data_IF_081225355335
#
_entry.id   IF_081225355335
#
_cell.length_a   1.000
_cell.length_b   1.000
_cell.length_c   1.000
_cell.angle_alpha   90.00
_cell.angle_beta   90.00
_cell.angle_gamma   90.00
#
_symmetry.space_group_name_H-M   'P 1'
#
loop_
_entity.id
_entity.type
_entity.pdbx_description
1 polymer ?
#
# COMPACT_ATOMS: atom_id res chain seq x y z
N UNK A 1 10.67 -9.10 11.88
CA UNK A 1 8.86 -8.93 11.69
C UNK A 1 7.90 -7.44 12.45
N UNK A 2 7.62 -6.62 11.80
CA UNK A 2 6.95 -6.08 12.84
C UNK A 2 5.47 -6.35 12.76
N UNK A 3 4.90 -5.06 14.10
CA UNK A 3 3.43 -5.90 14.55
C UNK A 3 2.20 -5.83 13.37
N UNK A 4 2.80 -4.68 12.10
CA UNK A 4 1.71 -4.30 11.32
C UNK A 4 1.69 -6.01 10.18
N UNK A 5 2.63 -5.87 9.95
CA UNK A 5 3.11 -7.29 8.85
C UNK A 5 2.61 -8.70 9.78
N UNK A 6 2.36 -8.82 10.96
CA UNK A 6 1.98 -9.84 11.61
C UNK A 6 0.18 -10.12 11.48
N UNK A 7 -0.31 -8.36 11.69
CA UNK A 7 -1.45 -8.60 11.79
C UNK A 7 -2.06 -8.44 10.42
N UNK A 8 -1.26 -8.27 8.95
CA UNK A 8 -1.72 -8.42 8.06
C UNK A 8 -1.84 -10.04 7.49
N UNK A 9 -0.62 -10.54 8.14
CA UNK A 9 -0.08 -11.71 7.66
C UNK A 9 -1.31 -12.94 8.26
N UNK A 10 -1.89 -12.10 9.59
CA UNK A 10 -3.13 -13.26 10.33
C UNK A 10 -4.35 -12.66 9.72
N UNK A 11 -4.49 -12.14 8.54
CA UNK A 11 -6.19 -11.66 7.97
C UNK A 11 -6.31 -13.14 6.88
N UNK A 12 -7.27 -13.89 7.48
CA UNK A 12 -7.78 -14.81 6.69
C UNK A 12 -8.51 -13.97 5.54
N UNK A 13 -8.04 -14.69 4.18
CA UNK A 13 -8.17 -14.03 3.30
C UNK A 13 -9.56 -14.67 3.11
N UNK A 14 -10.76 -13.41 3.25
CA UNK A 14 -12.16 -13.87 2.69
C UNK A 14 -13.27 -12.91 1.77
N UNK A 15 -13.95 -12.74 0.99
CA UNK A 15 -14.74 -12.29 0.38
C UNK A 15 -15.41 -11.36 1.18
N UNK A 16 -15.95 -11.84 2.23
CA UNK A 16 -16.49 -11.06 3.21
C UNK A 16 -16.14 -9.88 3.27
N UNK A 17 -14.26 -9.64 3.85
CA UNK A 17 -13.76 -8.59 4.08
C UNK A 17 -14.20 -7.17 2.97
N UNK A 18 -14.44 -7.08 2.00
CA UNK A 18 -15.08 -6.82 0.97
C UNK A 18 -16.53 -5.60 1.39
N UNK A 19 -17.32 -6.43 2.54
CA UNK A 19 -18.91 -6.04 2.44
C UNK A 19 -18.64 -6.15 3.96
N UNK A 20 -18.16 -6.00 4.53
CA UNK A 20 -17.87 -5.85 6.49
C UNK A 20 -16.56 -6.11 6.82
N UNK A 21 -16.97 -5.08 7.90
CA UNK A 21 -15.29 -4.46 8.46
C UNK A 21 -14.91 -6.00 9.58
N UNK A 22 -14.52 -6.88 8.69
CA UNK A 22 -14.04 -7.82 9.73
C UNK A 22 -12.37 -7.50 10.84
N UNK A 23 -12.05 -6.97 10.56
CA UNK A 23 -10.79 -6.06 10.76
C UNK A 23 -10.85 -4.62 11.03
N UNK A 24 -11.88 -4.28 12.27
CA UNK A 24 -12.11 -2.83 12.30
C UNK A 24 -10.63 -2.11 12.53
N UNK A 25 -9.49 -2.92 13.45
CA UNK A 25 -8.43 -2.15 13.83
C UNK A 25 -7.57 -1.88 12.74
N UNK A 26 -7.29 -2.96 11.83
CA UNK A 26 -6.32 -2.03 10.78
C UNK A 26 -7.29 -2.19 10.10
N UNK A 27 -8.39 -1.70 9.59
CA UNK A 27 -9.38 -0.64 8.43
C UNK A 27 -8.89 0.81 9.24
N UNK A 28 -9.29 1.21 10.22
CA UNK A 28 -9.04 2.36 11.09
C UNK A 28 -7.38 3.16 10.70
N UNK A 29 -6.43 1.69 10.95
CA UNK A 29 -5.13 1.98 10.75
C UNK A 29 -4.84 2.83 9.11
N UNK A 30 -5.43 1.69 8.64
CA UNK A 30 -5.38 1.98 6.88
C UNK A 30 -5.89 3.18 6.57
N UNK A 31 -7.04 3.84 7.21
CA UNK A 31 -7.75 4.82 6.87
C UNK A 31 -7.06 6.21 7.72
N UNK A 32 -6.53 6.10 8.61
CA UNK A 32 -5.46 7.31 9.07
C UNK A 32 -4.02 7.05 8.80
N UNK A 33 -3.38 6.30 8.04
CA UNK A 33 -2.33 5.83 7.35
C UNK A 33 -2.46 6.63 5.54
N UNK A 34 -3.24 6.69 5.45
CA UNK A 34 -3.57 6.52 3.58
C UNK A 34 -4.57 7.66 3.05
N UNK A 35 -5.51 8.54 4.05
CA UNK A 35 -6.67 9.24 3.75
C UNK A 35 -7.54 8.22 3.32
N UNK A 36 -7.89 7.13 3.28
CA UNK A 36 -8.96 6.64 2.91
C UNK A 36 -10.09 5.91 3.60
N UNK A 37 -11.41 5.98 2.24
CA UNK A 37 -12.60 5.68 3.67
C UNK A 37 -12.89 4.11 4.04
N UNK A 38 -13.69 3.87 4.59
CA UNK A 38 -13.47 2.45 5.49
C UNK A 38 -13.53 1.65 4.12
N UNK A 39 -14.21 1.67 3.22
CA UNK A 39 -14.28 0.58 1.79
C UNK A 39 -13.19 0.43 1.19
N UNK A 40 -12.53 1.50 1.03
CA UNK A 40 -11.15 1.91 0.23
C UNK A 40 -10.09 1.22 1.11
N UNK A 41 -9.99 1.11 2.17
CA UNK A 41 -9.85 0.43 3.12
C UNK A 41 -9.35 -1.31 3.31
N UNK A 42 -10.81 -1.59 3.13
CA UNK A 42 -11.13 -3.06 3.34
C UNK A 42 -10.80 -3.56 2.13
N UNK A 43 -10.94 -2.80 0.82
CA UNK A 43 -10.43 -3.10 -0.43
C UNK A 43 -8.82 -3.34 -0.23
N UNK A 44 -7.97 -2.68 0.30
CA UNK A 44 -6.53 -2.46 0.06
C UNK A 44 -6.53 -3.77 0.87
N UNK A 45 -6.86 -4.15 2.27
CA UNK A 45 -6.61 -5.08 2.95
C UNK A 45 -6.74 -6.20 2.26
N UNK A 46 -8.07 -6.50 1.41
CA UNK A 46 -8.47 -7.48 1.03
C UNK A 46 -7.47 -7.87 -0.06
N UNK A 47 -6.74 -6.65 -1.28
CA UNK A 47 -5.86 -7.02 -2.28
C UNK A 47 -4.19 -6.98 -1.77
N UNK A 48 -4.10 -6.97 -0.74
CA UNK A 48 -2.91 -6.74 0.06
C UNK A 48 -2.81 -8.56 0.55
N UNK A 49 -3.86 -9.02 1.87
CA UNK A 49 -3.66 -10.21 1.79
C UNK A 49 -3.92 -11.49 0.69
N UNK A 50 -4.09 -10.99 -0.39
CA UNK A 50 -4.68 -11.77 -1.82
C UNK A 50 -3.01 -11.93 -2.00
N UNK A 51 -2.66 -10.59 -2.36
CA UNK A 51 -0.33 -10.44 -2.96
C UNK A 51 -0.21 -10.91 -2.14
N UNK A 52 -0.17 -10.75 -0.74
CA UNK A 52 0.72 -12.13 0.08
C UNK A 52 0.78 -13.21 0.40
N UNK A 53 -0.31 -13.93 0.06
CA UNK A 53 -0.73 -15.49 -0.45
C UNK A 53 -0.61 -15.88 -1.49
N UNK A 54 0.03 -15.05 -2.68
CA UNK A 54 -0.11 -15.77 -4.16
C UNK A 54 1.09 -15.26 -4.44
N UNK A 55 2.03 -15.08 -4.10
CA UNK A 55 3.59 -14.39 -4.48
C UNK A 55 3.53 -13.55 -5.47
N UNK A 56 3.13 -12.11 -4.84
CA UNK A 56 3.02 -11.06 -5.43
C UNK A 56 2.12 -10.69 -6.31
N UNK A 57 1.00 -11.22 -6.59
CA UNK A 57 0.50 -11.01 -8.32
C UNK A 57 -1.01 -10.57 -7.41
N UNK A 58 -1.30 -9.86 -8.00
CA UNK A 58 -2.95 -9.11 -7.84
C UNK A 58 -3.86 -8.65 -8.81
N UNK A 59 -3.73 -10.11 -9.35
CA UNK A 59 -4.77 -10.84 -10.65
C UNK A 59 -6.31 -10.43 -10.12
N UNK A 60 -6.99 -9.71 -10.66
CA UNK A 60 -7.86 -9.37 -10.78
C UNK A 60 -8.96 -10.53 -11.25
N UNK A 61 -8.97 -11.20 -12.20
CA UNK A 61 -9.41 -12.43 -12.93
C UNK A 61 -9.55 -13.54 -11.80
N UNK A 62 -8.36 -13.68 -11.05
CA UNK A 62 -7.80 -14.69 -10.17
C UNK A 62 -8.83 -14.54 -8.83
N UNK A 63 -8.34 -13.15 -8.94
CA UNK A 63 -9.44 -12.85 -7.56
C UNK A 63 -10.58 -13.36 -7.38
N UNK A 64 -11.47 -12.46 -8.77
CA UNK A 64 -13.09 -12.65 -8.68
C UNK A 64 -13.36 -14.66 -8.98
N UNK A 65 -12.47 -15.14 -9.61
CA UNK A 65 -12.49 -16.68 -9.79
C UNK A 65 -12.47 -17.51 -8.68
N UNK A 66 -11.06 -17.38 -7.87
CA UNK A 66 -10.77 -18.20 -6.57
C UNK A 66 -11.89 -17.89 -5.55
N UNK A 67 -12.50 -16.05 -5.12
CA UNK A 67 -13.09 -15.97 -4.76
C UNK A 67 -14.84 -15.97 -4.94
N UNK A 68 -15.35 -16.29 -5.71
CA UNK A 68 -16.22 -16.30 -6.36
C UNK A 68 -17.17 -15.10 -6.21
N UNK A 69 -16.20 -14.07 -6.64
CA UNK A 69 -17.21 -12.65 -6.18
C UNK A 69 -17.96 -12.74 -7.24
N UNK A 70 -19.55 -12.02 -6.67
CA UNK A 70 -20.59 -11.70 -7.65
C UNK A 70 -19.86 -10.73 -8.21
N UNK A 71 -20.95 -10.10 -9.86
CA UNK A 71 -20.61 -9.02 -10.54
C UNK A 71 -20.51 -8.02 -9.95
N UNK A 72 -21.77 -7.76 -8.95
CA UNK A 72 -21.82 -6.37 -7.65
C UNK A 72 -20.32 -6.20 -6.85
N UNK A 73 -19.94 -7.49 -6.49
CA UNK A 73 -18.79 -7.36 -5.55
C UNK A 73 -17.66 -7.07 -6.21
N UNK A 74 -17.92 -7.29 -7.38
CA UNK A 74 -16.86 -7.29 -8.37
C UNK A 74 -16.54 -5.93 -8.95
N UNK A 75 -17.73 -5.29 -9.09
CA UNK A 75 -17.75 -3.84 -9.29
C UNK A 75 -17.25 -3.18 -8.24
N UNK A 76 -17.76 -3.41 -7.02
CA UNK A 76 -17.59 -2.79 -5.93
C UNK A 76 -15.99 -3.11 -5.61
N UNK A 77 -15.11 -4.27 -6.11
CA UNK A 77 -13.68 -4.16 -5.71
C UNK A 77 -12.99 -3.21 -6.86
N UNK A 78 -13.43 -3.49 -8.14
CA UNK A 78 -12.76 -2.66 -9.32
C UNK A 78 -13.20 -1.20 -9.23
N UNK A 79 -14.56 -0.80 -8.75
CA UNK A 79 -14.17 1.14 -8.44
C UNK A 79 -13.32 1.26 -7.21
N UNK A 80 -13.50 0.82 -6.13
CA UNK A 80 -12.47 1.12 -5.05
C UNK A 80 -10.99 0.58 -5.14
N UNK A 81 -10.23 -0.17 -6.42
CA UNK A 81 -9.52 -0.46 -6.87
C UNK A 81 -8.65 0.89 -7.71
N UNK A 82 -9.99 1.66 -8.28
CA UNK A 82 -9.40 2.25 -9.24
C UNK A 82 -9.40 4.15 -8.55
N UNK A 83 -10.23 4.01 -7.31
CA UNK A 83 -9.82 5.37 -5.97
C UNK A 83 -8.91 5.18 -5.77
N UNK A 84 -8.21 3.73 -4.89
CA UNK A 84 -6.66 3.34 -4.46
C UNK A 84 -5.69 3.94 -5.16
N UNK A 85 -5.96 3.22 -7.02
CA UNK A 85 -4.77 4.08 -7.96
C UNK A 85 -5.06 5.72 -7.99
N UNK A 86 -6.07 6.00 -7.98
CA UNK A 86 -5.96 7.51 -8.24
C UNK A 86 -5.23 8.53 -7.46
N UNK A 87 -5.41 7.43 -5.77
CA UNK A 87 -4.50 7.99 -4.87
C UNK A 87 -2.83 7.44 -4.43
N UNK A 88 -2.73 6.79 -5.98
CA UNK A 88 -1.26 6.48 -5.96
C UNK A 88 -0.60 5.38 -4.92
N UNK A 89 -1.60 4.69 -4.58
CA UNK A 89 -1.71 3.49 -3.78
C UNK A 89 -1.37 2.12 -4.27
N UNK A 90 -2.03 1.88 -5.38
CA UNK A 90 -1.95 0.77 -6.58
C UNK A 90 -1.55 1.53 -7.66
N UNK A 91 -0.89 0.55 -8.50
CA UNK A 91 -0.62 1.10 -9.95
C UNK A 91 -1.06 -0.05 -10.91
N UNK A 92 -1.21 0.50 -12.24
CA UNK A 92 -1.12 -1.23 -13.12
C UNK A 92 -0.27 -1.71 -13.46
N UNK A 93 -0.27 -2.88 -13.40
CA UNK A 93 1.21 -3.92 -13.37
C UNK A 93 1.33 -3.37 -14.96
N UNK A 94 2.16 -2.20 -15.32
CA UNK A 94 3.21 -2.03 -16.35
C UNK A 94 3.59 -3.18 -17.48
N UNK A 95 4.17 -4.33 -16.78
CA UNK A 95 5.02 -5.15 -17.54
C UNK A 95 4.07 -6.50 -18.42
N UNK A 96 3.01 -5.95 -18.51
CA UNK A 96 2.59 -6.40 -20.05
C UNK A 96 3.14 -5.51 -21.26
N UNK A 97 3.87 -5.90 -21.50
CA UNK A 97 5.08 -5.27 -22.68
C UNK A 97 3.74 -5.09 -24.01
N UNK A 98 2.99 -4.12 -23.70
CA UNK A 98 2.04 -2.87 -24.11
C UNK A 98 2.25 -1.60 -24.50
N UNK A 99 3.19 -1.48 -24.82
CA UNK A 99 3.39 0.37 -24.95
C UNK A 99 1.82 1.03 -25.64
N UNK A 100 1.57 1.67 -24.82
CA UNK A 100 0.55 3.16 -26.07
C UNK A 100 -0.52 2.36 -26.86
N UNK A 101 -1.65 1.76 -26.16
CA UNK A 101 -2.76 2.28 -27.03
C UNK A 101 -4.14 1.67 -26.12
N UNK A 102 -5.03 3.07 -25.60
CA UNK A 102 -6.61 3.19 -25.06
C UNK A 102 -6.01 2.91 -23.47
N UNK A 103 -6.67 4.07 -23.29
CA UNK A 103 -7.77 4.09 -21.71
C UNK A 103 -9.29 3.33 -22.13
N UNK A 104 -8.85 1.68 -22.10
CA UNK A 104 -10.12 0.60 -22.52
C UNK A 104 -9.35 0.37 -20.69
N UNK A 105 -10.52 0.20 -19.88
CA UNK A 105 -10.69 -0.70 -18.35
C UNK A 105 -10.94 -1.89 -19.22
N UNK A 106 -9.65 -2.65 -18.56
CA UNK A 106 -9.72 -3.88 -18.80
C UNK A 106 -10.41 -4.67 -17.38
N UNK A 107 -11.10 -5.31 -17.99
CA UNK A 107 -12.39 -5.95 -17.35
C UNK A 107 -11.36 -6.65 -16.25
N UNK A 108 -10.47 -7.27 -16.39
CA UNK A 108 -9.34 -7.85 -15.41
C UNK A 108 -8.23 -7.42 -15.11
N UNK A 109 -7.47 -6.28 -14.69
CA UNK A 109 -6.52 -5.34 -14.30
C UNK A 109 -5.54 -5.91 -13.87
N UNK A 110 -4.46 -6.24 -14.21
CA UNK A 110 -2.89 -6.72 -12.37
C UNK A 110 -2.86 -5.28 -12.44
N UNK A 111 -2.78 -5.45 -10.91
CA UNK A 111 -2.71 -4.33 -9.94
C UNK A 111 -0.72 -4.59 -9.37
N UNK A 112 -0.23 -3.49 -9.23
CA UNK A 112 1.35 -3.48 -8.01
C UNK A 112 1.01 -2.89 -7.24
N UNK A 113 1.47 -3.13 -6.18
CA UNK A 113 1.48 -1.88 -4.82
C UNK A 113 2.30 -1.10 -5.13
N UNK A 114 2.11 0.15 -4.23
CA UNK A 114 3.27 1.20 -4.28
C UNK A 114 4.32 0.51 -3.32
N UNK A 115 5.18 0.62 -3.51
CA UNK A 115 6.91 0.85 -2.54
C UNK A 115 6.69 0.89 -1.34
N UNK A 116 5.44 2.33 -0.77
CA UNK A 116 5.38 2.91 0.36
C UNK A 116 4.88 1.95 1.28
N UNK A 117 3.51 1.58 0.75
CA UNK A 117 2.27 0.84 0.91
C UNK A 117 2.93 -0.50 1.38
N UNK A 118 4.45 -1.22 0.26
CA UNK A 118 4.92 -2.29 1.03
C UNK A 118 5.58 -2.13 2.00
N UNK A 119 6.38 -1.05 1.71
CA UNK A 119 7.19 -0.83 3.16
C UNK A 119 6.29 -0.56 4.52
N UNK A 120 5.27 0.01 4.35
CA UNK A 120 4.23 0.05 5.50
C UNK A 120 3.74 -1.57 6.22
N UNK A 121 3.24 -2.31 5.19
CA UNK A 121 2.97 -3.67 5.58
C UNK A 121 4.24 -4.18 5.96
N UNK A 122 5.48 -4.07 5.57
CA UNK A 122 6.55 -4.98 6.54
C UNK A 122 7.35 -4.68 6.84
N UNK A 123 7.79 -3.16 7.14
CA UNK A 123 7.92 -2.48 8.19
C UNK A 123 7.71 -1.97 9.13
N UNK A 124 6.74 -1.51 9.25
CA UNK A 124 5.84 -1.52 9.96
C UNK A 124 5.67 0.34 10.13
N UNK A 125 6.39 0.79 9.25
CA UNK A 125 6.69 2.23 8.96
C UNK A 125 6.07 3.29 8.15
N UNK A 126 4.78 3.95 8.31
CA UNK A 126 4.39 4.94 7.63
C UNK A 126 5.47 5.41 6.91
N UNK A 127 6.00 6.03 5.82
CA UNK A 127 6.36 7.42 5.47
C UNK A 127 6.62 8.15 6.51
N UNK A 128 8.22 8.44 7.13
CA UNK A 128 8.31 8.96 8.13
C UNK A 128 7.17 10.18 8.61
N UNK A 129 6.88 10.38 10.12
CA UNK A 129 6.00 11.08 10.09
C UNK A 129 6.03 12.63 9.56
N UNK A 130 5.92 13.46 8.42
CA UNK A 130 5.86 14.47 8.32
C UNK A 130 6.70 14.87 7.35
N UNK A 131 7.07 13.80 6.27
CA UNK A 131 7.54 13.87 4.69
C UNK A 131 6.36 13.53 4.04
N UNK A 132 6.77 14.88 3.10
CA UNK A 132 5.46 14.23 1.37
C UNK A 132 6.78 14.03 0.49
N UNK A 133 6.67 12.87 0.67
CA UNK A 133 7.87 12.13 -0.81
C UNK A 133 7.66 12.77 -1.93
N UNK A 134 6.33 13.25 -2.53
CA UNK A 134 6.54 13.82 -3.84
C UNK A 134 6.73 15.70 -4.15
N UNK A 135 7.14 16.23 -2.41
CA UNK A 135 7.62 17.40 -2.48
C UNK A 135 8.44 17.38 -2.10
N UNK A 136 10.14 18.00 -3.00
CA UNK A 136 11.39 17.71 -2.51
C UNK A 136 12.00 18.83 -1.59
N UNK A 137 10.96 19.61 -1.07
CA UNK A 137 11.42 20.67 -0.15
C UNK A 137 11.25 20.09 1.43
N UNK A 138 10.18 18.96 1.32
CA UNK A 138 9.07 18.17 2.63
C UNK A 138 10.64 17.33 3.28
N UNK A 139 11.41 16.67 2.17
CA UNK A 139 12.39 15.65 1.85
C UNK A 139 13.53 16.09 2.01
N UNK A 140 13.83 17.49 1.81
CA UNK A 140 15.22 17.88 2.56
C UNK A 140 15.24 18.64 3.58
N UNK A 141 14.25 18.95 4.24
CA UNK A 141 13.50 19.30 5.32
C UNK A 141 13.53 18.64 6.51
N UNK A 142 13.21 17.13 6.26
CA UNK A 142 13.62 16.12 7.08
C UNK A 142 15.06 15.50 7.17
N UNK A 143 15.78 15.52 6.16
CA UNK A 143 17.03 15.28 6.69
C UNK A 143 18.36 16.20 7.07
N UNK A 144 17.87 17.81 6.94
CA UNK A 144 17.92 18.39 8.09
C UNK A 144 17.67 18.31 9.58
N UNK A 145 16.56 17.85 9.52
CA UNK A 145 15.93 17.33 10.87
C UNK A 145 16.82 16.06 11.64
N UNK A 146 17.58 14.97 10.28
CA UNK A 146 17.91 14.11 10.90
C UNK A 146 19.11 14.44 11.94
N UNK A 147 20.09 15.36 10.52
CA UNK A 147 21.26 15.82 10.39
C UNK A 147 21.40 16.54 12.47
N UNK A 148 20.51 17.69 12.65
CA UNK A 148 20.25 18.14 13.83
C UNK A 148 19.88 16.99 14.95
N UNK A 149 19.17 15.80 14.49
CA UNK A 149 19.22 14.61 15.58
C UNK A 149 20.67 13.88 15.81
N UNK A 150 20.81 13.98 15.04
CA UNK A 150 22.57 13.15 14.84
C UNK A 150 23.42 14.46 15.87
N UNK A 151 23.27 15.59 15.23
CA UNK A 151 24.59 16.74 15.80
C UNK A 151 24.17 16.64 16.97
N UNK A 152 22.79 16.71 17.46
CA UNK A 152 22.13 16.71 19.13
C UNK A 152 22.50 15.09 20.00
N UNK A 153 23.15 14.02 19.48
CA UNK A 153 23.17 12.78 20.56
C UNK A 153 21.88 12.09 20.52
N UNK A 154 20.66 12.70 19.90
CA UNK A 154 19.33 11.93 19.36
C UNK A 154 19.34 10.76 18.84
N UNK A 155 20.15 10.46 18.11
CA UNK A 155 20.34 9.08 17.42
C UNK A 155 21.38 9.04 17.47
N UNK A 156 21.13 7.53 17.21
CA UNK A 156 23.09 7.01 17.13
C UNK A 156 23.34 6.64 15.58
N UNK A 157 24.68 6.92 15.65
CA UNK A 157 25.04 7.19 13.91
C UNK A 157 24.42 5.78 13.14
N UNK A 158 23.98 4.54 13.79
CA UNK A 158 23.79 3.54 12.67
C UNK A 158 22.10 3.77 12.28
N UNK A 159 21.37 4.18 13.72
CA UNK A 159 20.03 5.03 13.14
C UNK A 159 20.02 5.93 12.25
N UNK A 160 20.70 6.68 12.35
CA UNK A 160 20.76 8.25 11.29
C UNK A 160 20.73 7.14 9.91
N UNK A 161 22.17 6.03 9.77
CA UNK A 161 22.24 5.80 8.28
C UNK A 161 21.31 4.72 7.95
N UNK A 162 20.27 4.08 8.77
CA UNK A 162 19.26 3.47 8.63
C UNK A 162 17.92 4.32 7.93
N UNK A 163 17.89 5.46 8.71
CA UNK A 163 16.89 6.59 8.57
C UNK A 163 17.27 6.89 6.60
N UNK A 164 18.42 7.23 6.59
CA UNK A 164 18.60 7.83 5.62
C UNK A 164 18.28 6.74 4.27
N UNK A 165 19.05 5.55 4.41
CA UNK A 165 18.69 4.52 3.52
C UNK A 165 17.25 4.02 3.10
N UNK A 166 16.44 4.39 4.41
CA UNK A 166 14.89 4.25 4.21
C UNK A 166 14.27 5.48 3.13
N UNK A 167 14.81 6.24 3.27
CA UNK A 167 14.17 7.77 2.62
C UNK A 167 14.91 7.74 0.99
N UNK A 168 15.92 7.21 0.68
CA UNK A 168 16.86 7.01 -0.37
C UNK A 168 15.96 5.94 -1.41
N UNK A 169 16.13 4.94 -0.59
CA UNK A 169 14.77 4.03 -1.30
C UNK A 169 12.98 4.48 -1.71
N UNK A 170 12.88 5.02 -1.15
CA UNK A 170 11.42 5.71 -1.43
C UNK A 170 11.51 6.76 -2.33
N UNK A 171 11.97 7.00 -2.53
CA UNK A 171 12.30 8.51 -3.60
C UNK A 171 12.56 7.83 -4.94
N UNK A 172 12.13 6.24 -5.63
CA UNK A 172 12.26 6.09 -6.72
C UNK A 172 10.76 6.01 -7.67
#
# INVERSE_FOLDING_TARGET
MTLHHRLIMDVKLNKNILTRNLYPDITELLQSSFNINEQESRTLLFMLAYHIKTDNTCNMYRIKDEHKLSSDQYCLLMDNALSLMSKNLISHDGYSRNRHRNRHLEIYPDFEFNPSLIAFVLKGTLNMEGIDYNDLYSIIDYYERLVEDRDNEKLSTSEFFDKVEDIAESCH
#
